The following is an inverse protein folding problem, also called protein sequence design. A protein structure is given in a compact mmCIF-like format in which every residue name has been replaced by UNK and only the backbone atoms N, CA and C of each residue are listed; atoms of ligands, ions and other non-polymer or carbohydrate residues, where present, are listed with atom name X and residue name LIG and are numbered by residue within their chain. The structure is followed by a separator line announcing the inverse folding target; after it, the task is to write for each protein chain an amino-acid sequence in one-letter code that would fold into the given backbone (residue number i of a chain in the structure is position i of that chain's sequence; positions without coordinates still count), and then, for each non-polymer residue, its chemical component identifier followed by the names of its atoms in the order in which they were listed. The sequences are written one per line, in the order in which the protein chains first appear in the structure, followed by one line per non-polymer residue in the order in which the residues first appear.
data_IF_951743916360
#
_entry.id   IF_951743916360
#
_cell.length_a   1.000
_cell.length_b   1.000
_cell.length_c   1.000
_cell.angle_alpha   90.00
_cell.angle_beta   90.00
_cell.angle_gamma   90.00
#
_symmetry.space_group_name_H-M   'P 1'
#
loop_
_entity.id
_entity.type
_entity.pdbx_description
1 polymer ?
#
# COMPACT_ATOMS: atom_id res chain seq x y z
N UNK A 1 -65.91 -11.80 15.27
CA UNK A 1 -65.16 -13.17 15.80
C UNK A 1 -64.02 -12.81 14.95
N UNK A 2 -63.05 -13.77 14.45
CA UNK A 2 -61.68 -13.64 13.71
C UNK A 2 -61.15 -12.62 13.76
N UNK A 3 -59.99 -12.72 15.10
CA UNK A 3 -58.75 -13.05 15.24
C UNK A 3 -57.84 -13.11 13.69
N UNK A 4 -56.23 -12.39 14.50
CA UNK A 4 -55.13 -12.50 15.07
C UNK A 4 -54.45 -13.23 13.18
N UNK A 5 -54.08 -12.29 12.61
CA UNK A 5 -52.60 -13.04 12.05
C UNK A 5 -51.63 -11.44 12.07
N UNK A 6 -51.07 -11.55 12.66
CA UNK A 6 -49.36 -10.80 13.12
C UNK A 6 -48.94 -12.32 12.38
N UNK A 7 -47.63 -11.40 11.48
CA UNK A 7 -46.17 -11.76 11.23
C UNK A 7 -45.68 -10.89 9.94
N UNK A 8 -44.29 -10.31 10.06
CA UNK A 8 -43.59 -10.54 9.11
C UNK A 8 -42.78 -8.95 8.17
N UNK A 9 -43.12 -7.67 8.98
CA UNK A 9 -41.74 -6.99 8.68
C UNK A 9 -40.49 -7.56 8.98
N UNK A 10 -40.34 -8.05 7.15
CA UNK A 10 -38.66 -8.09 7.48
C UNK A 10 -37.70 -6.76 7.27
N UNK A 11 -37.76 -5.92 8.59
CA UNK A 11 -36.59 -5.09 8.77
C UNK A 11 -35.51 -5.53 8.73
N UNK A 12 -34.92 -6.09 7.62
CA UNK A 12 -33.51 -6.83 7.65
C UNK A 12 -32.62 -5.21 7.49
N UNK A 13 -31.67 -5.07 8.52
CA UNK A 13 -31.22 -3.82 8.62
C UNK A 13 -30.14 -3.90 7.36
N UNK A 14 -30.74 -2.90 6.25
CA UNK A 14 -29.77 -2.88 4.84
C UNK A 14 -28.11 -2.69 5.37
N UNK A 15 -27.22 -3.59 5.03
CA UNK A 15 -25.90 -3.63 5.76
C UNK A 15 -25.02 -2.65 4.90
N UNK A 16 -24.84 -1.29 5.56
CA UNK A 16 -24.31 -0.15 5.11
C UNK A 16 -23.18 -0.90 4.40
N UNK A 17 -22.50 -0.14 3.42
CA UNK A 17 -21.00 -0.44 3.05
C UNK A 17 -20.92 -1.78 2.46
N UNK A 18 -21.26 -2.34 0.96
CA UNK A 18 -20.58 -2.67 0.20
C UNK A 18 -19.38 -1.93 -0.09
N UNK A 19 -17.93 -2.06 0.60
CA UNK A 19 -16.83 -1.20 0.27
C UNK A 19 -16.30 -2.15 -0.85
N UNK A 20 -16.45 -0.59 -1.78
CA UNK A 20 -16.11 -0.86 -3.11
C UNK A 20 -14.70 -1.21 -3.24
N UNK A 21 -15.17 -2.80 -3.56
CA UNK A 21 -13.49 -3.26 -4.06
C UNK A 21 -12.14 -2.33 -5.01
N UNK A 22 -12.24 -1.10 -4.48
CA UNK A 22 -11.02 -0.41 -4.69
C UNK A 22 -9.72 -1.06 -4.80
N UNK A 23 -8.81 -0.59 -5.50
CA UNK A 23 -7.43 -0.53 -5.22
C UNK A 23 -6.97 -0.57 -3.83
N UNK A 24 -6.61 -1.87 -3.22
CA UNK A 24 -5.93 -1.44 -2.15
C UNK A 24 -4.50 -2.46 -1.96
N UNK A 25 -3.55 -1.66 -1.96
CA UNK A 25 -2.22 -2.02 -1.67
C UNK A 25 -1.52 -2.33 -0.58
N UNK A 26 -1.16 -3.89 -0.20
CA UNK A 26 -0.12 -3.13 0.90
C UNK A 26 1.20 -2.51 1.17
N UNK A 27 1.89 -2.43 2.28
CA UNK A 27 2.84 -1.54 2.78
C UNK A 27 4.16 -1.71 1.53
N UNK A 28 4.27 -3.14 0.97
CA UNK A 28 5.73 -3.36 0.54
C UNK A 28 5.22 -3.22 -1.27
N UNK A 29 3.72 -3.56 -2.05
CA UNK A 29 3.24 -3.28 -2.56
C UNK A 29 3.68 -1.41 -3.19
N UNK A 30 3.31 -0.66 -2.03
CA UNK A 30 3.47 0.84 -1.82
C UNK A 30 4.62 1.33 -1.72
N UNK A 31 5.66 0.69 -0.97
CA UNK A 31 7.03 0.90 -1.29
C UNK A 31 7.27 0.75 -2.71
N UNK A 32 7.09 -0.68 -3.47
CA UNK A 32 7.74 -1.00 -4.54
C UNK A 32 7.61 -0.09 -5.52
N UNK A 33 6.41 0.46 -5.75
CA UNK A 33 5.78 1.67 -6.86
C UNK A 33 6.11 3.02 -6.02
N UNK A 34 5.89 3.38 -5.30
CA UNK A 34 6.73 4.85 -5.02
C UNK A 34 8.26 4.51 -5.24
N UNK A 35 9.03 3.55 -5.28
CA UNK A 35 10.00 3.60 -5.95
C UNK A 35 10.72 3.36 -7.62
N UNK A 36 9.38 2.72 -7.98
CA UNK A 36 9.62 3.07 -9.35
C UNK A 36 8.99 4.42 -10.24
N UNK A 37 8.37 5.17 -9.20
CA UNK A 37 8.32 6.20 -9.74
C UNK A 37 9.36 7.06 -9.55
N UNK A 38 9.37 7.24 -8.12
CA UNK A 38 11.03 8.04 -8.36
C UNK A 38 12.11 7.92 -8.43
N UNK A 39 12.21 6.67 -9.15
CA UNK A 39 13.56 6.27 -9.67
C UNK A 39 13.24 6.83 -11.54
N UNK A 40 11.92 6.51 -12.10
CA UNK A 40 12.11 6.94 -13.88
C UNK A 40 12.48 8.22 -13.61
N UNK A 41 12.16 9.41 -12.48
CA UNK A 41 12.62 11.27 -12.59
C UNK A 41 13.82 11.23 -12.10
N UNK A 42 14.64 10.49 -10.96
CA UNK A 42 15.80 10.55 -10.50
C UNK A 42 16.76 10.36 -11.07
N UNK A 43 16.73 8.88 -11.56
CA UNK A 43 17.52 8.19 -12.45
C UNK A 43 17.14 7.77 -13.82
N UNK A 44 17.16 8.46 -14.53
CA UNK A 44 16.42 7.98 -15.47
C UNK A 44 17.24 6.87 -16.74
N UNK A 45 18.79 7.06 -16.45
CA UNK A 45 19.65 6.32 -16.94
C UNK A 45 19.72 4.45 -16.35
N UNK A 46 19.03 4.18 -15.52
CA UNK A 46 19.06 3.54 -14.74
C UNK A 46 17.69 2.24 -15.02
N UNK A 47 16.57 3.43 -15.13
CA UNK A 47 15.54 3.16 -15.53
C UNK A 47 14.85 2.57 -17.31
N UNK A 48 14.22 1.84 -16.81
CA UNK A 48 13.26 0.61 -16.31
C UNK A 48 14.59 -0.31 -15.28
N UNK A 49 13.92 -0.17 -13.92
CA UNK A 49 14.78 -1.11 -12.92
C UNK A 49 14.92 -2.56 -13.11
N UNK A 50 15.64 -3.35 -12.85
CA UNK A 50 15.70 -4.51 -12.42
C UNK A 50 15.26 -5.13 -11.16
N UNK A 51 14.95 -6.62 -10.90
CA UNK A 51 14.61 -6.95 -9.41
C UNK A 51 15.76 -6.10 -8.21
N UNK A 52 17.18 -6.49 -8.98
CA UNK A 52 17.64 -6.10 -8.04
C UNK A 52 18.17 -4.17 -7.61
N UNK A 53 17.93 -3.71 -8.53
CA UNK A 53 17.67 -2.01 -8.65
C UNK A 53 16.90 -1.84 -7.18
N UNK A 54 15.16 -2.06 -7.70
CA UNK A 54 14.10 -2.00 -6.90
C UNK A 54 14.29 -2.34 -5.86
N UNK A 55 14.66 -3.63 -5.18
CA UNK A 55 15.28 -4.10 -3.86
C UNK A 55 16.05 -2.76 -3.28
N UNK A 56 17.19 -2.60 -4.12
CA UNK A 56 17.84 -1.61 -3.51
C UNK A 56 17.21 -0.41 -3.13
N UNK A 57 16.80 0.14 -4.20
CA UNK A 57 15.66 1.41 -4.08
C UNK A 57 14.55 1.40 -3.05
N UNK A 58 14.25 0.09 -2.57
CA UNK A 58 13.17 -0.25 -1.31
C UNK A 58 13.68 0.25 -0.32
N UNK A 59 15.27 -0.60 0.13
CA UNK A 59 15.72 -0.88 1.06
C UNK A 59 16.91 1.20 1.38
N UNK A 60 16.58 1.80 0.61
CA UNK A 60 17.44 2.74 0.72
C UNK A 60 17.25 3.64 2.21
N UNK A 61 18.52 4.17 2.73
CA UNK A 61 18.25 4.38 4.34
C UNK A 61 17.47 6.40 4.52
N UNK A 62 17.55 6.74 3.00
CA UNK A 62 17.39 8.12 2.88
C UNK A 62 15.94 8.38 1.89
N UNK A 63 15.05 8.77 2.48
CA UNK A 63 13.64 9.20 2.13
C UNK A 63 13.11 7.98 1.88
N UNK A 64 12.94 7.57 2.98
CA UNK A 64 12.24 6.23 3.05
C UNK A 64 11.92 6.22 4.65
N UNK A 65 10.44 5.91 5.01
CA UNK A 65 10.00 6.14 6.24
C UNK A 65 8.66 5.36 6.11
N UNK A 66 8.71 3.94 6.69
CA UNK A 66 9.82 3.58 7.62
C UNK A 66 11.04 3.08 6.79
N UNK A 67 12.21 2.84 7.05
CA UNK A 67 13.25 2.76 6.89
C UNK A 67 13.02 0.65 6.70
N UNK A 68 12.92 0.26 5.30
CA UNK A 68 12.71 -1.44 5.18
C UNK A 68 14.01 -2.23 4.74
N UNK A 69 13.92 -3.37 5.41
CA UNK A 69 14.74 -4.13 5.11
C UNK A 69 14.26 -5.48 4.14
N UNK A 70 13.83 -5.30 2.73
CA UNK A 70 12.72 -6.42 2.24
C UNK A 70 13.84 -7.10 1.52
N UNK A 71 13.71 -8.77 1.29
CA UNK A 71 14.18 -9.49 0.54
C UNK A 71 14.14 -9.62 -0.87
N UNK A 72 14.79 -9.82 -1.89
CA UNK A 72 14.50 -9.92 -3.45
C UNK A 72 13.45 -10.59 -3.83
N UNK A 73 13.16 -11.70 -3.04
CA UNK A 73 11.87 -12.68 -3.61
C UNK A 73 10.52 -12.00 -3.25
N UNK A 74 10.56 -11.34 -1.64
CA UNK A 74 9.60 -10.19 -1.05
C UNK A 74 8.99 -9.03 -2.60
N UNK A 75 10.00 -8.28 -3.19
CA UNK A 75 10.15 -7.43 -4.18
C UNK A 75 9.59 -7.74 -5.44
N UNK A 76 10.13 -9.01 -5.82
CA UNK A 76 9.68 -9.91 -6.63
C UNK A 76 8.33 -10.22 -6.89
N UNK A 77 7.83 -10.73 -5.70
CA UNK A 77 6.14 -11.00 -5.52
C UNK A 77 5.28 -9.64 -5.61
N UNK A 78 5.95 -8.20 -4.89
CA UNK A 78 5.27 -7.14 -5.17
C UNK A 78 5.17 -6.62 -6.61
N UNK A 79 6.38 -6.81 -7.02
CA UNK A 79 6.14 -6.74 -8.65
C UNK A 79 4.98 -6.88 -9.19
N UNK A 80 5.11 -8.60 -9.25
CA UNK A 80 4.48 -9.65 -9.95
C UNK A 80 2.98 -8.76 -9.66
N UNK A 81 2.30 -8.48 -8.82
CA UNK A 81 1.04 -8.57 -8.05
C UNK A 81 0.60 -7.17 -8.53
N UNK A 82 1.75 -6.16 -8.50
CA UNK A 82 1.38 -4.83 -8.76
C UNK A 82 1.05 -4.62 -10.50
N UNK A 83 2.03 -5.65 -11.34
CA UNK A 83 1.70 -5.72 -12.64
C UNK A 83 0.25 -6.37 -12.91
N UNK A 84 -0.21 -7.55 -12.31
CA UNK A 84 -1.72 -8.23 -11.88
C UNK A 84 -2.77 -6.49 -11.95
N UNK A 85 -2.47 -5.78 -10.93
CA UNK A 85 -3.25 -4.38 -10.79
C UNK A 85 -3.11 -3.50 -11.83
N UNK A 86 -2.09 -3.88 -13.42
CA UNK A 86 -1.53 -2.79 -14.41
C UNK A 86 -1.14 -1.76 -13.70
N UNK A 87 -0.49 -1.46 -12.84
CA UNK A 87 0.34 -0.47 -11.80
C UNK A 87 1.92 -0.37 -12.13
N UNK A 88 2.20 -1.84 -12.65
CA UNK A 88 3.71 -1.89 -13.10
C UNK A 88 3.63 -2.89 -14.68
N UNK A 89 4.65 -2.61 -15.18
CA UNK A 89 5.16 -3.56 -16.57
C UNK A 89 6.29 -4.11 -16.58
N UNK A 90 6.78 -5.20 -16.77
CA UNK A 90 7.45 -5.65 -17.41
C UNK A 90 8.12 -5.33 -18.66
N UNK A 91 9.47 -4.99 -18.84
CA UNK A 91 9.86 -4.57 -20.29
C UNK A 91 11.02 -5.73 -20.27
N UNK A 92 10.83 -7.15 -21.37
CA UNK A 92 11.76 -7.76 -21.73
C UNK A 92 12.65 -7.34 -22.74
N UNK A 93 13.90 -7.63 -21.79
CA UNK A 93 15.25 -6.54 -22.65
C UNK A 93 16.02 -8.41 -22.41
N UNK A 94 16.79 -8.94 -23.75
CA UNK A 94 17.50 -10.06 -23.56
C UNK A 94 18.56 -10.31 -22.56
N UNK A 95 19.23 -9.14 -21.63
CA UNK A 95 19.43 -8.65 -20.83
C UNK A 95 19.47 -9.52 -19.17
N UNK A 96 18.15 -8.64 -19.22
CA UNK A 96 17.51 -9.22 -17.70
C UNK A 96 16.37 -8.45 -17.80
N UNK A 97 15.16 -8.92 -16.67
CA UNK A 97 13.67 -8.48 -16.84
C UNK A 97 14.14 -6.93 -15.93
N UNK A 98 13.12 -6.14 -16.70
CA UNK A 98 13.26 -4.50 -15.99
C UNK A 98 12.03 -4.33 -15.78
N UNK A 99 11.66 -3.58 -14.74
CA UNK A 99 10.31 -3.19 -14.42
C UNK A 99 10.07 -1.62 -14.48
N UNK A 100 8.86 -0.96 -14.96
CA UNK A 100 8.75 0.11 -15.18
C UNK A 100 6.92 0.37 -14.71
N UNK A 101 6.69 1.50 -13.97
CA UNK A 101 5.68 2.02 -13.58
C UNK A 101 4.76 2.49 -14.72
N UNK A 102 3.25 2.07 -14.52
CA UNK A 102 2.09 2.69 -15.36
C UNK A 102 1.11 3.36 -14.63
N UNK A 103 1.60 3.90 -13.45
CA UNK A 103 0.56 4.26 -12.44
C UNK A 103 0.14 5.60 -12.71
N UNK A 104 0.37 6.55 -13.38
CA UNK A 104 0.29 7.47 -14.05
C UNK A 104 -1.17 7.16 -15.32
N UNK A 105 -0.79 6.04 -15.80
CA UNK A 105 -2.40 5.64 -16.78
C UNK A 105 -3.27 4.48 -15.30
N UNK A 106 -2.49 3.94 -15.02
CA UNK A 106 -3.29 2.83 -13.78
C UNK A 106 -4.22 4.15 -12.71
N UNK A 107 -3.84 4.47 -12.60
CA UNK A 107 -4.72 5.80 -11.60
C UNK A 107 -5.41 6.90 -11.96
N UNK A 108 -4.79 7.21 -13.04
CA UNK A 108 -5.45 8.30 -14.07
C UNK A 108 -4.87 9.56 -13.46
N UNK A 109 -3.96 9.92 -13.38
CA UNK A 109 -3.07 11.18 -12.59
C UNK A 109 -2.59 11.85 -13.51
N UNK A 110 -1.76 13.29 -13.01
CA UNK A 110 -0.35 13.97 -13.94
C UNK A 110 0.49 13.43 -13.39
N UNK A 111 1.54 14.06 -14.18
CA UNK A 111 2.80 13.53 -13.04
C UNK A 111 3.12 14.40 -12.17
N UNK A 112 2.28 15.91 -11.84
CA UNK A 112 2.28 16.01 -10.27
C UNK A 112 1.75 15.81 -9.44
N UNK A 113 0.36 14.95 -9.56
CA UNK A 113 -0.29 14.11 -8.82
C UNK A 113 0.34 13.22 -8.30
N UNK A 114 0.84 12.22 -9.20
CA UNK A 114 2.10 11.20 -9.54
C UNK A 114 3.17 11.26 -8.23
N UNK A 115 3.53 12.25 -8.16
CA UNK A 115 4.67 13.09 -7.55
C UNK A 115 4.53 12.80 -6.08
N UNK A 116 3.42 13.50 -5.93
CA UNK A 116 2.72 13.82 -4.64
C UNK A 116 2.45 12.63 -3.90
N UNK A 117 2.13 11.73 -5.17
CA UNK A 117 1.39 10.24 -4.31
C UNK A 117 2.62 9.43 -3.99
N UNK A 118 3.48 9.37 -5.06
CA UNK A 118 4.82 8.65 -4.26
C UNK A 118 5.43 9.16 -3.20
N UNK A 119 5.77 10.43 -3.25
CA UNK A 119 6.20 10.83 -1.72
C UNK A 119 5.62 10.45 -0.70
N UNK A 120 4.52 10.58 -0.28
CA UNK A 120 3.31 9.62 0.33
C UNK A 120 3.26 8.60 0.90
N UNK A 121 4.06 7.76 0.04
CA UNK A 121 3.42 5.99 -0.09
C UNK A 121 5.33 5.95 0.44
N UNK A 122 6.25 7.09 -0.18
CA UNK A 122 7.48 6.43 0.44
C UNK A 122 8.05 6.90 2.29
N UNK A 123 6.87 8.22 2.71
CA UNK A 123 7.41 8.71 3.70
C UNK A 123 5.92 8.96 4.71
N UNK A 124 4.97 8.45 4.10
CA UNK A 124 3.98 8.60 5.08
C UNK A 124 3.39 10.47 5.03
N UNK A 125 2.71 10.50 6.02
CA UNK A 125 2.13 11.58 6.53
C UNK A 125 3.33 12.90 6.42
N UNK A 126 3.03 14.05 5.56
CA UNK A 126 3.82 14.94 5.17
C UNK A 126 2.99 16.45 5.17
N UNK A 127 3.61 17.82 5.26
CA UNK A 127 3.45 18.75 5.23
C UNK A 127 3.32 18.84 3.72
N UNK A 128 2.57 20.53 3.52
CA UNK A 128 2.52 21.00 2.45
C UNK A 128 4.27 21.19 2.03
N UNK A 129 4.72 22.26 2.85
CA UNK A 129 5.99 22.49 2.51
C UNK A 129 7.01 21.34 2.57
N UNK A 130 6.83 20.25 2.83
CA UNK A 130 7.78 19.04 3.67
C UNK A 130 7.89 18.74 2.17
N UNK A 131 6.52 18.02 1.45
CA UNK A 131 6.32 18.06 0.04
C UNK A 131 6.31 19.10 -1.06
N UNK A 132 6.39 20.01 -1.15
CA UNK A 132 6.95 20.90 -2.09
C UNK A 132 8.68 20.45 -2.15
N UNK A 133 9.70 20.53 -0.99
CA UNK A 133 10.76 20.25 -0.71
C UNK A 133 11.26 18.76 -1.07
N UNK A 134 10.57 18.03 -0.63
CA UNK A 134 10.98 16.54 -1.41
C UNK A 134 10.84 16.26 -2.77
N UNK A 135 9.91 16.89 -3.71
CA UNK A 135 9.32 16.72 -4.84
C UNK A 135 9.93 17.37 -5.78
N UNK A 136 11.21 18.33 -5.51
CA UNK A 136 11.75 19.13 -6.66
C UNK A 136 12.92 18.22 -7.35
N UNK A 137 13.23 17.18 -7.64
CA UNK A 137 13.61 15.93 -8.33
C UNK A 137 12.85 14.67 -9.14
N UNK A 138 11.76 14.87 -8.65
CA UNK A 138 10.41 14.15 -9.04
C UNK A 138 9.51 15.14 -10.24
N UNK A 139 9.24 16.13 -9.79
CA UNK A 139 8.41 16.89 -10.56
C UNK A 139 8.24 18.88 -9.73
N UNK A 140 8.58 19.43 -10.25
CA UNK A 140 9.24 20.81 -10.10
C UNK A 140 7.79 21.75 -9.91
N UNK A 141 7.35 21.96 -8.37
CA UNK A 141 5.96 22.56 -8.48
C UNK A 141 6.46 24.65 -8.69
N UNK A 142 5.65 25.44 -8.38
CA UNK A 142 5.88 26.72 -8.64
C UNK A 142 5.85 27.31 -7.33
N UNK A 143 4.85 26.56 -6.32
CA UNK A 143 4.95 27.10 -4.96
C UNK A 143 4.01 26.31 -3.89
N UNK A 144 4.08 27.09 -3.04
CA UNK A 144 3.08 26.18 -1.60
C UNK A 144 1.27 25.57 -2.31
N UNK A 145 1.13 26.48 -2.90
CA UNK A 145 -0.30 26.64 -3.32
C UNK A 145 -0.42 25.63 -4.33
N UNK A 146 0.43 26.07 -5.36
CA UNK A 146 0.04 24.67 -6.56
C UNK A 146 0.18 22.99 -5.70
N UNK A 147 0.90 22.88 -4.89
CA UNK A 147 1.19 21.49 -3.88
C UNK A 147 -0.41 21.62 -3.26
N UNK A 148 -0.74 22.39 -2.48
CA UNK A 148 -2.06 22.28 -1.47
C UNK A 148 -3.25 22.20 -2.49
N UNK A 149 -3.35 23.05 -4.21
CA UNK A 149 -4.22 22.83 -4.97
C UNK A 149 -4.04 21.31 -5.42
N UNK A 150 -2.96 21.08 -5.57
CA UNK A 150 -2.90 19.17 -6.41
C UNK A 150 -3.40 18.61 -5.24
N UNK A 151 -3.13 18.47 -4.19
CA UNK A 151 -3.72 17.51 -2.88
C UNK A 151 -5.03 17.39 -2.96
N UNK A 152 -5.27 18.77 -2.59
CA UNK A 152 -7.09 19.27 -2.59
C UNK A 152 -7.91 18.25 -3.72
N UNK A 153 -7.01 18.39 -5.13
CA UNK A 153 -7.59 17.44 -6.18
C UNK A 153 -7.17 15.98 -6.17
N UNK A 154 -6.50 15.63 -5.36
CA UNK A 154 -6.06 14.08 -4.86
C UNK A 154 -7.49 13.87 -4.14
N UNK A 155 -8.07 14.33 -3.33
CA UNK A 155 -8.95 14.24 -2.25
C UNK A 155 -10.43 14.55 -2.83
N UNK A 156 -10.74 14.92 -3.85
CA UNK A 156 -11.71 15.34 -4.53
C UNK A 156 -11.86 13.51 -5.63
N UNK A 157 -10.78 13.10 -5.90
CA UNK A 157 -10.98 11.99 -7.33
C UNK A 157 -12.03 11.20 -6.06
N UNK A 158 -12.59 10.15 -7.10
CA UNK A 158 -13.59 9.58 -6.78
C UNK A 158 -13.18 7.96 -7.15
N UNK A 159 -12.61 7.01 -5.96
CA UNK A 159 -12.37 7.02 -5.07
C UNK A 159 -11.28 8.28 -4.57
N UNK A 160 -11.12 9.19 -3.41
CA UNK A 160 -10.65 9.48 -3.14
C UNK A 160 -8.70 9.24 -2.71
N UNK A 161 -8.06 9.56 -3.75
CA UNK A 161 -6.34 9.23 -3.29
C UNK A 161 -5.94 9.50 -1.98
N UNK A 162 -5.77 10.82 -1.53
CA UNK A 162 -5.17 11.63 -0.37
C UNK A 162 -5.96 11.65 0.61
N UNK A 163 -6.31 11.83 2.00
CA UNK A 163 -6.70 12.59 3.02
C UNK A 163 -5.91 13.72 3.69
N UNK A 164 -6.64 14.56 3.88
CA UNK A 164 -5.99 15.74 5.06
C UNK A 164 -6.17 15.51 6.35
N UNK A 165 -5.32 15.49 7.48
CA UNK A 165 -5.02 14.90 8.71
C UNK A 165 -4.70 16.19 9.35
N UNK A 166 -5.99 16.04 10.49
CA UNK A 166 -5.45 17.39 11.37
C UNK A 166 -4.18 17.76 12.02
N UNK A 167 -4.36 19.22 12.72
CA UNK A 167 -2.81 19.27 13.09
C UNK A 167 -2.89 18.19 14.53
N UNK A 168 -1.46 17.89 14.95
CA UNK A 168 -1.15 17.53 15.99
C UNK A 168 -0.97 18.57 17.25
N UNK A 169 -1.04 17.78 18.53
CA UNK A 169 -0.66 19.30 19.44
C UNK A 169 0.90 19.62 19.16
N UNK A 170 1.30 21.18 18.84
CA UNK A 170 2.10 21.22 18.78
C UNK A 170 3.36 21.84 17.25
N UNK A 171 1.97 20.81 16.50
CA UNK A 171 2.41 20.80 15.13
C UNK A 171 1.26 22.41 14.73
N UNK A 172 2.04 23.25 13.42
CA UNK A 172 2.00 24.61 12.97
C UNK A 172 1.00 24.20 11.51
N UNK A 173 1.24 23.05 10.83
CA UNK A 173 0.73 22.53 9.67
C UNK A 173 -0.07 21.50 9.80
N UNK A 174 -1.16 21.52 8.90
CA UNK A 174 -1.85 20.41 8.77
C UNK A 174 -0.82 19.26 7.58
N UNK A 175 -1.07 17.83 8.18
CA UNK A 175 -0.75 16.62 7.31
C UNK A 175 -1.61 16.31 6.17
N UNK A 176 -0.66 15.35 5.25
CA UNK A 176 -1.82 14.91 4.22
C UNK A 176 -0.78 13.27 4.01
N UNK A 177 -1.89 12.34 3.66
CA UNK A 177 -1.88 10.78 3.64
C UNK A 177 -2.19 10.48 2.71
N UNK A 178 -1.70 9.39 2.03
CA UNK A 178 -2.15 8.53 0.67
C UNK A 178 -3.65 7.82 1.14
N UNK A 179 -4.50 7.20 0.43
CA UNK A 179 -5.29 6.35 1.10
C UNK A 179 -5.29 5.14 0.29
N UNK A 180 -4.35 4.82 -0.89
CA UNK A 180 -3.59 3.46 -1.75
C UNK A 180 -3.57 2.41 -0.69
N UNK A 181 -3.41 2.83 0.64
CA UNK A 181 -3.41 1.28 1.37
C UNK A 181 -4.21 1.08 2.73
N UNK A 182 -5.31 1.89 2.26
CA UNK A 182 -6.64 1.74 2.62
C UNK A 182 -6.93 2.89 3.77
N UNK A 183 -8.43 3.08 4.26
CA UNK A 183 -8.39 4.02 5.19
C UNK A 183 -7.55 4.61 6.46
N UNK A 184 -6.98 5.89 6.52
CA UNK A 184 -6.48 6.36 7.89
C UNK A 184 -7.21 7.34 8.19
N UNK A 185 -6.92 6.59 9.71
CA UNK A 185 -7.96 7.15 10.97
C UNK A 185 -7.12 8.60 10.85
N UNK A 186 -8.18 9.59 10.81
CA UNK A 186 -8.03 10.93 10.70
C UNK A 186 -8.26 11.09 12.46
N UNK A 187 -8.37 10.66 13.32
CA UNK A 187 -8.27 11.11 14.89
C UNK A 187 -7.25 10.63 15.36
N UNK A 188 -6.34 9.54 15.06
CA UNK A 188 -5.48 8.55 15.55
C UNK A 188 -4.04 9.50 15.45
N UNK A 189 -3.55 9.41 16.34
CA UNK A 189 -1.92 10.05 16.38
C UNK A 189 -1.02 9.18 15.65
N UNK A 190 -0.56 9.89 14.63
CA UNK A 190 0.62 9.45 14.02
C UNK A 190 1.23 8.42 14.13
N UNK A 191 2.25 8.58 15.63
CA UNK A 191 2.67 7.40 16.26
C UNK A 191 2.10 5.76 16.56
N UNK A 192 0.80 5.39 15.93
CA UNK A 192 0.03 4.60 16.23
C UNK A 192 -0.06 3.61 15.16
N UNK A 193 -0.10 5.09 13.89
CA UNK A 193 -0.53 4.56 12.34
C UNK A 193 1.17 4.31 11.65
N UNK A 194 2.15 4.71 12.25
CA UNK A 194 3.55 3.53 12.23
C UNK A 194 2.77 2.49 11.37
N UNK A 195 3.31 1.58 10.35
CA UNK A 195 2.94 0.75 10.18
C UNK A 195 3.50 -0.46 11.29
N UNK A 196 3.19 -0.79 12.39
CA UNK A 196 3.42 -1.90 13.32
C UNK A 196 4.38 -3.36 11.80
N UNK A 197 5.67 -3.22 12.37
CA UNK A 197 6.46 -3.96 11.61
C UNK A 197 5.56 -5.46 11.29
N UNK A 198 5.01 -5.75 10.47
CA UNK A 198 3.77 -6.49 10.96
C UNK A 198 5.22 -7.89 11.29
N UNK A 199 5.15 -7.77 12.70
CA UNK A 199 6.06 -8.94 13.28
C UNK A 199 4.92 -9.91 12.95
N UNK A 200 5.92 -11.08 12.40
CA UNK A 200 5.21 -12.22 11.66
C UNK A 200 4.98 -13.02 13.08
N UNK A 201 5.13 -12.92 14.05
CA UNK A 201 4.78 -13.44 15.70
C UNK A 201 3.20 -13.93 15.43
N UNK A 202 2.01 -13.12 15.13
CA UNK A 202 0.73 -13.78 14.90
C UNK A 202 0.84 -14.77 13.82
N UNK A 203 1.45 -14.60 12.73
CA UNK A 203 1.61 -15.73 11.75
C UNK A 203 2.85 -16.63 12.08
N UNK A 204 3.34 -16.78 13.10
CA UNK A 204 4.21 -18.09 12.86
C UNK A 204 3.52 -18.93 14.22
N UNK A 205 3.04 -18.12 15.30
CA UNK A 205 1.87 -18.28 16.18
C UNK A 205 1.15 -19.71 15.80
N UNK A 206 0.16 -18.93 14.89
CA UNK A 206 -0.96 -19.83 14.12
C UNK A 206 -0.42 -20.65 13.03
N UNK A 207 0.60 -20.85 12.72
CA UNK A 207 1.72 -21.99 12.06
C UNK A 207 1.56 -22.76 13.09
N UNK A 208 2.98 -22.56 13.97
CA UNK A 208 3.03 -23.76 14.70
C UNK A 208 1.75 -24.18 15.50
N UNK A 209 0.55 -23.83 15.42
CA UNK A 209 -0.93 -23.99 16.42
C UNK A 209 -0.96 -25.23 14.89
N UNK A 210 -0.66 -24.66 13.81
CA UNK A 210 -1.64 -25.62 12.73
C UNK A 210 -0.48 -26.58 12.36
N UNK A 211 0.59 -26.33 12.17
CA UNK A 211 1.75 -27.51 12.66
C UNK A 211 1.64 -28.74 13.58
N UNK A 212 1.28 -28.89 14.96
CA UNK A 212 0.72 -29.13 16.21
C UNK A 212 -0.14 -29.78 15.99
N UNK A 213 -1.81 -29.27 15.48
CA UNK A 213 -2.79 -29.81 14.76
C UNK A 213 -2.21 -30.98 13.39
N UNK A 214 -1.89 -30.51 12.93
CA UNK A 214 -1.50 -31.61 11.27
C UNK A 214 -0.55 -33.03 12.37
N UNK A 215 0.36 -32.43 13.06
CA UNK A 215 1.44 -33.71 13.49
C UNK A 215 0.12 -34.49 14.49
N UNK A 216 -0.49 -34.04 15.28
CA UNK A 216 -1.83 -34.82 16.06
C UNK A 216 -2.48 -35.72 15.05
N UNK A 217 -2.74 -35.04 13.71
CA UNK A 217 -3.59 -36.25 12.81
C UNK A 217 -2.75 -36.94 11.85
N UNK A 218 -2.01 -37.08 11.73
CA UNK A 218 -0.61 -37.61 11.42
C UNK A 218 -0.26 -39.25 12.25
N UNK A 219 -0.32 -38.65 13.43
CA UNK A 219 0.27 -39.44 14.20
C UNK A 219 -1.04 -40.56 14.40
N UNK A 220 -2.46 -40.25 14.95
CA UNK A 220 -3.72 -40.90 14.81
C UNK A 220 -4.11 -41.28 13.41
N UNK A 221 -3.16 -41.08 11.86
CA UNK A 221 -3.48 -41.96 10.69
C UNK A 221 -2.59 -43.08 10.97
N UNK A 222 -1.40 -42.89 11.36
CA UNK A 222 -0.43 -43.94 11.18
C UNK A 222 -0.62 -44.86 12.77
N UNK A 223 -1.35 -44.29 13.87
CA UNK A 223 -1.85 -45.29 14.39
C UNK A 223 -2.71 -46.16 14.34
N UNK A 224 -3.69 -45.65 13.80
CA UNK A 224 -4.80 -46.35 13.15
C UNK A 224 -4.61 -46.94 11.69
N UNK A 225 -3.41 -47.12 11.27
CA UNK A 225 -3.23 -48.18 9.99
C UNK A 225 -2.38 -49.11 10.61
N UNK A 226 -3.75 -50.49 10.16
CA UNK A 226 -3.15 -52.10 10.61
C UNK A 226 -2.29 -52.13 9.86
N UNK A 227 -0.99 -52.60 10.14
CA UNK A 227 -0.05 -53.48 9.68
C UNK A 227 -0.61 -54.17 8.02
N UNK A 228 -0.55 -53.83 6.99
CA UNK A 228 -1.16 -54.74 5.98
C UNK A 228 0.07 -55.84 5.57
N UNK A 229 -0.41 -57.29 6.46
CA UNK A 229 0.27 -58.43 5.98
C UNK A 229 0.12 -58.80 4.53
#
# INVERSE_FOLDING_TARGET
MDESRTEGQDDSPESPHRESEGLRLNAVQARVLGCLIEKESTTPDAYPLTLNATTTACNQKTSREPVMKLEPGRVGQALRELERMGLVRHDFSSRAERYRHTAEKGLSLTKAQLALVALLMLRGPQTVNELLTRSERIHRFEDADEVAYTLERLGQKSPPLVVRLPRQPGQREDRYMHLLCGPVDVDEPATAQRPEATEDSSSTDALVERIEALERRVKALEEGKPAED
#
